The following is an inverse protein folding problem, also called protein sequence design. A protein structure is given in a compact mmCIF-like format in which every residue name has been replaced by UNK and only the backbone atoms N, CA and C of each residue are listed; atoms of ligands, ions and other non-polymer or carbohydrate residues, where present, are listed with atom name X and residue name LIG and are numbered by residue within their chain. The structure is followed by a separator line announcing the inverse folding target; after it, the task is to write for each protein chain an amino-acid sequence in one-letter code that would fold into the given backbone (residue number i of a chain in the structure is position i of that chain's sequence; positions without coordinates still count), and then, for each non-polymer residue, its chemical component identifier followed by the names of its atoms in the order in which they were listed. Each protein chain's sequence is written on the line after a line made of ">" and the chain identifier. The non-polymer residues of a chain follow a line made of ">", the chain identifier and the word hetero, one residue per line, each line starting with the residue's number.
data_IF_056358284634
#
_entry.id   IF_056358284634
#
_cell.length_a   1.000
_cell.length_b   1.000
_cell.length_c   1.000
_cell.angle_alpha   90.00
_cell.angle_beta   90.00
_cell.angle_gamma   90.00
#
_symmetry.space_group_name_H-M   'P 1'
#
loop_
_entity.id
_entity.type
_entity.pdbx_description
1 polymer ?
#
# COMPACT_ATOMS: atom_id res chain seq x y z
N UNK A 1 13.19 11.01 -15.18
CA UNK A 1 11.69 10.79 -15.19
C UNK A 1 10.72 12.33 -14.42
N UNK A 2 10.30 13.04 -15.42
CA UNK A 2 9.14 13.62 -15.41
C UNK A 2 7.84 13.02 -14.47
N UNK A 3 7.14 14.05 -14.34
CA UNK A 3 5.97 13.80 -13.64
C UNK A 3 4.75 12.88 -14.67
N UNK A 4 4.53 13.26 -15.72
CA UNK A 4 3.88 12.70 -17.13
C UNK A 4 4.52 11.20 -17.04
N UNK A 5 5.95 11.41 -17.78
CA UNK A 5 6.54 9.71 -17.66
C UNK A 5 5.81 9.00 -16.49
N UNK A 6 6.02 9.52 -15.17
CA UNK A 6 6.04 8.96 -14.67
C UNK A 6 4.48 8.27 -13.76
N UNK A 7 3.27 8.79 -14.42
CA UNK A 7 1.91 8.59 -14.32
C UNK A 7 1.63 7.91 -15.49
N UNK A 8 2.14 7.67 -16.83
CA UNK A 8 1.90 6.61 -18.09
C UNK A 8 3.03 5.56 -17.91
N UNK A 9 4.33 5.23 -17.10
CA UNK A 9 4.76 4.25 -16.68
C UNK A 9 4.38 3.74 -15.52
N UNK A 10 3.41 4.08 -14.56
CA UNK A 10 2.84 3.21 -13.37
C UNK A 10 1.99 2.19 -13.58
N UNK A 11 2.48 1.16 -13.19
CA UNK A 11 1.71 -0.53 -13.40
C UNK A 11 1.41 -1.00 -12.35
N UNK A 12 0.28 -1.56 -11.77
CA UNK A 12 0.08 -2.53 -10.61
C UNK A 12 0.77 -3.92 -10.32
N UNK A 13 2.19 -3.24 -10.05
CA UNK A 13 3.11 -4.79 -9.75
C UNK A 13 2.98 -6.08 -8.73
N UNK A 14 2.97 -7.01 -9.14
CA UNK A 14 2.53 -8.03 -7.96
C UNK A 14 3.78 -8.72 -7.45
N UNK A 15 4.67 -8.79 -7.98
CA UNK A 15 5.56 -9.75 -8.38
C UNK A 15 6.66 -9.21 -8.32
N UNK A 16 7.59 -9.41 -6.61
CA UNK A 16 8.80 -8.47 -6.10
C UNK A 16 9.67 -9.25 -6.01
N UNK A 17 10.87 -8.61 -6.15
CA UNK A 17 12.58 -8.98 -6.11
C UNK A 17 12.47 -9.31 -4.23
N UNK A 18 13.12 -10.27 -4.05
CA UNK A 18 13.50 -10.47 -2.42
C UNK A 18 14.69 -9.58 -2.12
N UNK A 19 14.10 -8.70 -2.29
CA UNK A 19 15.07 -7.26 -2.23
C UNK A 19 14.52 -6.35 -0.81
N UNK A 20 14.81 -6.41 0.28
CA UNK A 20 14.72 -5.43 1.60
C UNK A 20 14.75 -3.71 0.70
N UNK A 21 13.34 -3.32 0.91
CA UNK A 21 13.79 -2.00 0.68
C UNK A 21 13.97 -0.85 2.20
N UNK A 22 14.43 -0.06 1.81
CA UNK A 22 15.52 0.78 2.84
C UNK A 22 14.46 1.64 3.91
N UNK A 23 14.14 1.22 5.33
CA UNK A 23 12.91 2.12 5.98
C UNK A 23 12.96 3.76 5.73
N UNK A 24 13.65 4.30 5.18
CA UNK A 24 13.67 5.84 5.51
C UNK A 24 13.02 6.42 3.89
N UNK A 25 13.22 4.48 2.44
CA UNK A 25 12.17 5.14 1.63
C UNK A 25 11.03 5.12 2.09
N UNK A 26 10.35 4.31 2.93
CA UNK A 26 8.78 3.53 2.90
C UNK A 26 8.58 4.94 3.90
N UNK A 27 9.24 5.66 4.43
CA UNK A 27 8.59 6.55 5.69
C UNK A 27 8.40 7.98 5.08
N UNK A 28 9.54 8.20 3.31
CA UNK A 28 9.19 9.37 2.23
C UNK A 28 8.25 9.00 1.58
N UNK A 29 7.90 7.97 1.61
CA UNK A 29 6.73 7.31 0.79
C UNK A 29 5.52 7.48 1.88
N UNK A 30 5.48 7.97 2.80
CA UNK A 30 4.32 8.10 3.94
C UNK A 30 4.68 9.60 4.01
N UNK A 31 5.35 10.22 4.26
CA UNK A 31 5.58 11.39 4.20
C UNK A 31 4.71 12.26 2.80
N UNK A 32 4.82 11.98 1.73
CA UNK A 32 3.90 11.79 0.42
C UNK A 32 2.94 11.97 0.03
N UNK A 33 2.32 10.69 1.17
CA UNK A 33 1.05 10.26 1.47
C UNK A 33 0.58 11.37 1.78
N UNK A 34 0.87 11.96 3.06
CA UNK A 34 0.51 12.23 4.29
C UNK A 34 -0.22 13.62 3.74
N UNK A 35 0.38 14.11 2.94
CA UNK A 35 0.09 15.79 2.80
C UNK A 35 -0.67 15.90 1.46
N UNK A 36 -1.27 15.07 0.76
CA UNK A 36 -2.40 14.74 0.07
C UNK A 36 -3.85 15.44 1.06
N UNK A 37 -4.52 16.27 -0.46
CA UNK A 37 -5.35 17.01 -0.28
C UNK A 37 -6.64 16.26 1.21
N UNK A 38 -7.55 16.94 1.59
CA UNK A 38 -8.31 15.92 2.48
C UNK A 38 -9.43 16.76 2.49
N UNK A 39 -10.79 16.22 2.26
CA UNK A 39 -12.17 17.41 2.79
C UNK A 39 -11.88 18.03 4.31
N UNK A 40 -12.13 19.16 4.15
CA UNK A 40 -11.82 19.69 5.51
C UNK A 40 -10.75 19.28 6.36
N UNK A 41 -9.82 18.89 5.51
CA UNK A 41 -8.23 19.04 5.85
C UNK A 41 -8.05 18.16 6.91
N UNK A 42 -9.24 17.13 7.76
CA UNK A 42 -9.40 16.62 8.79
C UNK A 42 -8.41 15.63 8.88
N UNK A 43 -7.95 14.96 8.06
CA UNK A 43 -6.27 14.25 8.41
C UNK A 43 -6.65 13.04 9.46
N UNK A 44 -7.82 11.85 9.19
CA UNK A 44 -7.62 10.87 9.81
C UNK A 44 -7.11 9.67 9.58
N UNK A 45 -6.42 9.68 8.00
CA UNK A 45 -5.94 8.75 7.98
C UNK A 45 -4.73 8.66 8.85
N UNK A 46 -4.17 7.14 8.93
CA UNK A 46 -3.12 6.70 9.46
C UNK A 46 -2.39 5.34 8.94
N UNK A 47 -1.03 5.48 8.89
CA UNK A 47 -0.43 4.44 8.25
C UNK A 47 0.54 3.78 9.05
N UNK A 48 0.58 2.50 8.71
CA UNK A 48 1.54 1.33 9.36
C UNK A 48 2.25 0.15 8.46
N UNK A 49 3.79 0.86 8.99
CA UNK A 49 4.61 0.18 7.94
C UNK A 49 5.07 -1.50 8.31
N UNK A 50 5.11 -2.22 7.62
CA UNK A 50 5.31 -3.61 8.18
C UNK A 50 6.43 -4.27 7.31
N UNK A 51 7.67 -4.09 7.78
CA UNK A 51 8.94 -5.33 7.59
C UNK A 51 9.29 -6.33 8.01
N UNK A 52 9.01 -6.76 9.13
CA UNK A 52 8.96 -7.96 9.68
C UNK A 52 8.72 -9.13 8.56
N UNK A 53 9.39 -10.25 8.82
CA UNK A 53 9.27 -11.86 8.29
C UNK A 53 7.86 -12.37 8.85
N UNK A 54 7.65 -12.80 10.27
CA UNK A 54 6.97 -13.20 10.66
C UNK A 54 5.71 -12.47 10.84
N UNK A 55 5.64 -11.08 10.40
CA UNK A 55 4.24 -10.43 10.15
C UNK A 55 3.75 -10.35 8.75
N UNK A 56 4.77 -10.86 7.65
CA UNK A 56 4.79 -10.49 6.49
C UNK A 56 3.92 -11.85 5.87
N UNK A 57 4.73 -13.25 6.50
CA UNK A 57 4.17 -13.87 6.36
C UNK A 57 2.66 -14.56 6.33
N UNK A 58 2.38 -13.69 7.88
CA UNK A 58 0.86 -14.41 8.68
C UNK A 58 -0.54 -13.40 7.70
N UNK A 59 0.25 -11.90 6.58
CA UNK A 59 -0.19 -11.18 5.91
C UNK A 59 -0.54 -11.69 4.69
N UNK A 60 0.24 -12.21 4.19
CA UNK A 60 0.65 -12.67 2.58
C UNK A 60 -0.67 -13.05 2.23
N UNK A 61 -1.17 -14.32 2.77
CA UNK A 61 -2.23 -15.08 2.57
C UNK A 61 -3.73 -14.58 2.92
N UNK A 62 -4.10 -12.93 3.63
CA UNK A 62 -4.51 -12.19 3.51
C UNK A 62 -5.06 -11.39 2.85
N UNK A 63 -4.13 -11.28 1.89
CA UNK A 63 -4.14 -10.65 0.73
C UNK A 63 -4.66 -10.96 -0.50
N UNK A 64 -5.98 -10.26 -1.09
CA UNK A 64 -6.32 -10.87 -2.21
C UNK A 64 -5.56 -10.10 -3.29
N UNK A 65 -4.73 -11.41 -4.47
CA UNK A 65 -4.11 -11.21 -5.33
C UNK A 65 -4.62 -10.87 -7.05
N UNK A 66 -4.39 -10.36 -7.88
CA UNK A 66 -4.79 -10.18 -9.34
C UNK A 66 -6.23 -10.68 -9.24
N UNK A 67 -7.53 -10.48 -8.80
CA UNK A 67 -8.74 -11.33 -8.87
C UNK A 67 -9.15 -11.30 -10.37
N UNK A 68 -8.79 -10.67 -11.73
CA UNK A 68 -9.18 -10.38 -12.83
C UNK A 68 -8.29 -11.58 -13.50
N UNK A 69 -7.67 -12.28 -13.15
CA UNK A 69 -6.49 -13.84 -13.60
C UNK A 69 -7.08 -14.87 -13.18
N UNK A 70 -6.97 -15.78 -13.75
CA UNK A 70 -6.88 -17.09 -13.26
C UNK A 70 -7.00 -17.31 -12.40
N UNK A 71 -7.46 -18.47 -11.29
CA UNK A 71 -7.08 -18.27 -10.19
C UNK A 71 -5.54 -18.97 -9.99
N UNK A 72 -5.16 -19.56 -10.92
CA UNK A 72 -4.07 -20.10 -10.31
C UNK A 72 -2.31 -19.01 -10.48
N UNK A 73 -2.97 -18.24 -11.36
CA UNK A 73 -1.99 -17.22 -11.54
C UNK A 73 -2.09 -15.86 -10.78
N UNK A 74 -2.91 -16.08 -9.86
CA UNK A 74 -3.54 -14.85 -9.22
C UNK A 74 -2.76 -14.59 -8.44
N UNK A 75 -1.81 -15.20 -7.54
CA UNK A 75 -0.71 -15.29 -6.36
C UNK A 75 0.26 -15.39 -6.36
N UNK A 76 1.48 -14.13 -6.06
CA UNK A 76 2.53 -14.72 -6.17
C UNK A 76 3.03 -15.52 -6.08
N UNK A 77 3.71 -15.99 -6.80
CA UNK A 77 4.90 -17.31 -6.40
C UNK A 77 5.62 -17.09 -5.33
N UNK A 78 6.36 -18.70 -4.65
CA UNK A 78 6.94 -18.40 -3.71
C UNK A 78 8.81 -17.76 -4.19
N UNK A 79 8.99 -16.75 -3.31
CA UNK A 79 10.31 -15.67 -3.83
C UNK A 79 9.51 -14.88 -4.22
N UNK A 80 8.34 -14.44 -4.57
CA UNK A 80 7.97 -12.97 -5.53
C UNK A 80 6.72 -12.44 -3.90
N UNK A 81 6.73 -12.65 -2.79
CA UNK A 81 6.17 -11.92 -2.20
C UNK A 81 6.40 -10.45 -1.95
N UNK A 82 5.48 -9.66 -1.33
CA UNK A 82 6.26 -8.24 -1.16
C UNK A 82 7.03 -8.35 0.49
N UNK A 83 8.07 -7.45 -0.05
CA UNK A 83 9.32 -7.45 1.41
C UNK A 83 8.75 -6.27 2.20
N UNK A 84 7.63 -5.18 1.81
CA UNK A 84 6.75 -4.87 2.79
C UNK A 84 5.40 -4.11 2.60
N UNK A 85 4.83 -4.44 3.24
CA UNK A 85 3.56 -3.83 3.24
C UNK A 85 3.28 -2.15 4.07
N UNK A 86 2.15 -1.16 3.19
CA UNK A 86 2.09 0.51 4.02
C UNK A 86 0.94 0.05 3.96
N UNK A 87 0.32 -0.11 5.48
CA UNK A 87 -1.43 -0.61 5.97
C UNK A 87 -1.80 0.96 6.03
N UNK A 88 -2.96 1.34 5.65
CA UNK A 88 -3.28 2.54 5.18
C UNK A 88 -4.55 2.26 6.00
N UNK A 89 -5.11 3.31 7.14
CA UNK A 89 -6.18 2.76 7.98
C UNK A 89 -6.74 4.61 8.10
N UNK A 90 -8.18 4.66 8.71
CA UNK A 90 -8.69 5.28 8.72
C UNK A 90 -8.92 5.50 10.39
N UNK A 91 -8.61 6.50 10.90
CA UNK A 91 -8.82 6.69 12.53
C UNK A 91 -10.45 7.34 12.30
N UNK A 92 -11.43 5.78 13.05
CA UNK A 92 -12.73 6.02 13.47
C UNK A 92 -12.93 7.00 14.61
N UNK A 93 -11.89 7.66 15.39
CA UNK A 93 -12.29 8.33 16.57
C UNK A 93 -12.76 9.48 15.97
N UNK A 94 -11.88 9.87 14.71
CA UNK A 94 -11.98 11.71 14.06
C UNK A 94 -12.46 11.16 12.97
N UNK A 95 -12.64 10.28 12.04
CA UNK A 95 -13.57 10.53 10.72
C UNK A 95 -14.50 9.45 11.14
N UNK A 96 -15.97 9.39 11.18
CA UNK A 96 -17.16 8.36 11.70
C UNK A 96 -17.92 7.59 10.69
N UNK A 97 -17.64 8.48 9.26
CA UNK A 97 -18.26 8.02 8.16
C UNK A 97 -17.67 8.31 6.71
N UNK A 98 -18.31 7.91 5.84
CA UNK A 98 -17.70 8.23 4.35
C UNK A 98 -16.24 7.66 4.26
N UNK A 99 -15.88 7.23 4.77
CA UNK A 99 -14.10 6.75 4.39
C UNK A 99 -14.29 5.02 3.79
N UNK A 100 -15.21 4.93 3.85
CA UNK A 100 -15.81 3.38 2.78
C UNK A 100 -15.52 3.63 1.23
N UNK A 101 -16.38 5.11 1.34
CA UNK A 101 -16.47 5.10 -0.46
C UNK A 101 -14.58 6.22 -1.09
N UNK A 102 -14.21 7.13 0.12
CA UNK A 102 -13.37 7.69 -0.11
C UNK A 102 -12.53 8.10 1.30
N UNK A 103 -11.40 7.94 1.63
CA UNK A 103 -10.31 8.17 2.56
C UNK A 103 -9.82 9.22 2.64
N UNK A 104 -10.11 9.81 1.31
CA UNK A 104 -9.20 11.05 0.85
C UNK A 104 -7.66 10.82 0.16
N UNK A 105 -7.66 11.46 -1.19
CA UNK A 105 -6.46 11.30 -1.98
C UNK A 105 -6.91 12.58 -3.50
#
# INVERSE_FOLDING_TARGET
>A
MDIEEAIHKRRTIRRFKQEPIPSDILKKLIDYARIAPVASNIQAVEYVIVESLAIREKMFPLVGWASSLPKEERTPESGREPTAYIIVLVNTNIKKSYFDYDIGA
#
